data_IF_263862062216
#
_entry.id   IF_263862062216
#
_cell.length_a   1.000
_cell.length_b   1.000
_cell.length_c   1.000
_cell.angle_alpha   90.00
_cell.angle_beta   90.00
_cell.angle_gamma   90.00
#
_symmetry.space_group_name_H-M   'P 1'
#
loop_
_entity.id
_entity.type
_entity.pdbx_description
1 polymer ?
#
# COMPACT_ATOMS: atom_id res chain seq x y z
N UNK A 1 17.95 12.05 29.29
CA UNK A 1 17.17 11.39 30.42
C UNK A 1 16.94 10.01 29.91
N UNK A 2 17.59 8.78 30.06
CA UNK A 2 16.89 8.07 29.37
C UNK A 2 15.89 7.03 30.41
N UNK A 3 14.92 7.32 30.24
CA UNK A 3 13.50 6.23 31.52
C UNK A 3 13.52 5.01 30.90
N UNK A 4 13.65 4.09 30.71
CA UNK A 4 13.36 2.79 30.39
C UNK A 4 12.30 2.14 31.25
N UNK A 5 11.30 1.87 30.28
CA UNK A 5 10.15 1.25 30.93
C UNK A 5 10.48 -0.52 30.80
N UNK A 6 10.78 -1.51 31.87
CA UNK A 6 10.84 -2.10 32.03
C UNK A 6 11.76 -2.97 31.56
N UNK A 7 12.73 -2.17 31.52
CA UNK A 7 14.18 -2.84 30.63
C UNK A 7 14.18 -2.48 29.57
N UNK A 8 12.86 -1.82 28.87
CA UNK A 8 13.14 -1.75 27.20
C UNK A 8 13.79 -0.14 27.34
N UNK A 9 14.79 -0.10 26.48
CA UNK A 9 15.06 1.57 26.31
C UNK A 9 13.98 2.24 25.48
N UNK A 10 13.85 3.69 26.42
CA UNK A 10 13.11 4.69 25.51
C UNK A 10 12.81 4.71 24.35
N UNK A 11 13.74 4.61 23.67
CA UNK A 11 13.79 5.23 22.10
C UNK A 11 12.90 3.43 21.42
N UNK A 12 12.94 2.48 21.70
CA UNK A 12 12.12 1.49 21.42
C UNK A 12 10.65 1.12 21.71
N UNK A 13 10.10 2.35 22.61
CA UNK A 13 8.90 2.43 23.17
C UNK A 13 8.07 3.56 22.39
N UNK A 14 9.16 4.51 21.77
CA UNK A 14 8.79 6.00 20.97
C UNK A 14 9.32 5.29 19.73
N UNK A 15 8.38 5.22 18.62
CA UNK A 15 8.64 5.51 17.25
C UNK A 15 8.91 7.00 17.70
N UNK A 16 10.30 7.20 17.32
CA UNK A 16 10.14 9.12 17.61
C UNK A 16 9.60 9.71 16.18
N UNK A 17 8.42 10.21 16.28
CA UNK A 17 7.29 10.37 15.01
C UNK A 17 8.16 10.96 13.72
N UNK A 18 9.39 11.64 14.54
CA UNK A 18 10.19 12.17 13.04
C UNK A 18 10.71 10.62 12.16
N UNK A 19 11.10 9.46 12.35
CA UNK A 19 11.32 8.66 11.40
C UNK A 19 9.67 8.16 10.20
N UNK A 20 9.06 8.55 11.14
CA UNK A 20 7.64 8.02 10.33
C UNK A 20 7.52 9.16 9.29
N UNK A 21 7.94 10.32 9.63
CA UNK A 21 7.96 11.54 8.35
C UNK A 21 9.09 11.24 7.13
N UNK A 22 10.26 10.12 7.75
CA UNK A 22 11.26 10.15 6.66
C UNK A 22 11.13 9.56 5.33
N UNK A 23 10.20 8.39 5.25
CA UNK A 23 10.07 7.84 4.17
C UNK A 23 9.50 8.55 2.76
N UNK A 24 10.07 8.92 2.00
CA UNK A 24 10.00 9.25 0.72
C UNK A 24 9.40 8.51 -0.30
N UNK A 25 7.81 8.52 -0.16
CA UNK A 25 7.38 7.31 -0.93
C UNK A 25 7.66 8.04 -2.68
N UNK A 26 7.97 8.97 -2.51
CA UNK A 26 8.61 10.16 -4.12
C UNK A 26 9.69 9.15 -4.54
N UNK A 27 10.13 8.95 -3.93
CA UNK A 27 11.36 8.19 -4.09
C UNK A 27 11.66 6.89 -4.70
N UNK A 28 10.50 6.05 -4.61
CA UNK A 28 10.68 4.74 -5.16
C UNK A 28 10.00 4.88 -6.66
N UNK A 29 10.64 3.99 -7.89
CA UNK A 29 10.72 3.52 -9.00
C UNK A 29 10.04 2.14 -9.21
N UNK A 30 9.44 1.88 -10.19
CA UNK A 30 8.69 0.34 -10.65
C UNK A 30 8.66 -0.34 -9.56
N UNK A 31 9.39 -1.81 -9.56
CA UNK A 31 9.58 -2.97 -8.59
C UNK A 31 9.68 -2.16 -7.00
N UNK A 32 10.55 -1.18 -7.18
CA UNK A 32 10.51 -0.89 -5.36
C UNK A 32 9.23 -0.40 -4.84
N UNK A 33 8.03 0.18 -5.65
CA UNK A 33 6.80 0.27 -5.24
C UNK A 33 6.12 -1.04 -4.76
N UNK A 34 6.46 -2.02 -5.67
CA UNK A 34 6.13 -3.47 -5.17
C UNK A 34 6.52 -4.16 -4.00
N UNK A 35 7.91 -3.90 -4.27
CA UNK A 35 8.68 -4.41 -3.07
C UNK A 35 8.18 -3.98 -1.66
N UNK A 36 7.71 -2.24 -1.44
CA UNK A 36 7.57 -1.72 -0.38
C UNK A 36 6.27 -2.65 -0.13
N UNK A 37 5.39 -2.25 -0.64
CA UNK A 37 4.03 -2.35 -0.56
C UNK A 37 3.70 -3.70 -0.06
N UNK A 38 4.33 -4.99 -0.73
CA UNK A 38 4.24 -6.07 -0.37
C UNK A 38 4.64 -6.73 1.35
N UNK A 39 5.94 -5.44 1.43
CA UNK A 39 6.46 -5.71 2.98
C UNK A 39 5.40 -4.87 3.73
N UNK A 40 4.91 -4.05 3.70
CA UNK A 40 3.93 -3.67 4.91
C UNK A 40 2.87 -4.51 4.50
N UNK A 41 2.09 -4.57 3.68
CA UNK A 41 1.31 -6.15 3.87
C UNK A 41 1.24 -7.13 4.47
N UNK A 42 2.59 -7.41 4.47
CA UNK A 42 3.44 -8.70 5.22
C UNK A 42 3.45 -8.11 6.72
N UNK A 43 4.03 -6.78 7.02
CA UNK A 43 3.99 -6.53 8.51
C UNK A 43 2.53 -6.48 9.40
N UNK A 44 1.92 -5.66 8.33
CA UNK A 44 0.31 -5.56 8.88
C UNK A 44 -0.24 -6.87 8.81
N UNK A 45 -0.56 -8.10 8.24
CA UNK A 45 -0.52 -9.23 8.50
C UNK A 45 0.01 -9.62 9.56
N UNK A 46 1.28 -10.03 9.70
CA UNK A 46 2.45 -10.44 11.08
C UNK A 46 1.40 -9.71 12.49
N UNK A 47 1.24 -8.21 12.44
CA UNK A 47 1.17 -7.28 13.61
C UNK A 47 -0.08 -7.82 13.70
N UNK A 48 -1.22 -8.13 12.93
CA UNK A 48 -2.50 -8.92 13.18
C UNK A 48 -2.22 -9.99 13.96
N UNK A 49 -1.47 -10.76 13.47
CA UNK A 49 -1.43 -12.40 14.09
C UNK A 49 -1.02 -12.37 15.32
N UNK A 50 -0.08 -11.80 15.76
CA UNK A 50 0.25 -11.28 16.96
C UNK A 50 -0.52 -10.90 17.99
N UNK A 51 -1.10 -9.52 17.22
CA UNK A 51 -2.22 -8.62 18.15
C UNK A 51 -3.42 -9.97 18.67
N UNK A 52 -3.36 -10.60 18.18
CA UNK A 52 -4.53 -11.47 17.93
C UNK A 52 -4.30 -12.74 18.96
N UNK A 53 -3.11 -13.14 19.56
CA UNK A 53 -2.79 -14.09 20.68
C UNK A 53 -3.19 -13.39 22.05
N UNK A 54 -3.02 -14.61 22.75
CA UNK A 54 -3.21 -14.64 24.11
C UNK A 54 -2.70 -13.59 24.64
N UNK A 55 -1.27 -13.65 24.59
CA UNK A 55 -0.12 -12.67 25.30
C UNK A 55 -0.37 -11.32 24.61
N UNK A 56 -1.24 -10.71 24.22
CA UNK A 56 -1.28 -9.58 23.62
C UNK A 56 -2.65 -8.76 24.54
N UNK A 57 -3.12 -9.91 24.73
CA UNK A 57 -4.56 -9.31 25.32
C UNK A 57 -4.93 -10.05 27.00
N UNK A 58 -5.62 -9.11 27.46
CA UNK A 58 -5.82 -9.24 29.23
C UNK A 58 -7.48 -9.08 28.80
N UNK A 59 -8.13 -10.40 29.56
CA UNK A 59 -9.32 -10.21 29.29
C UNK A 59 -10.16 -10.70 27.77
N UNK A 60 -10.72 -9.58 27.17
CA UNK A 60 -11.43 -9.19 25.83
C UNK A 60 -10.49 -7.78 25.61
N UNK A 61 -9.76 -6.93 26.31
CA UNK A 61 -8.87 -6.01 25.53
C UNK A 61 -7.66 -6.18 25.17
N UNK A 62 -7.25 -5.12 24.98
CA UNK A 62 -5.41 -5.05 24.15
C UNK A 62 -4.90 -4.94 25.89
N UNK A 63 -3.67 -5.77 25.73
CA UNK A 63 -2.96 -5.17 26.88
C UNK A 63 -2.12 -4.67 26.64
N UNK A 64 -0.97 -3.60 27.30
CA UNK A 64 0.03 -2.64 26.88
C UNK A 64 1.17 -3.54 26.09
N UNK A 65 1.45 -4.39 25.61
CA UNK A 65 2.33 -5.24 24.61
C UNK A 65 0.46 -4.66 22.66
N UNK A 66 -0.12 -5.38 22.85
CA UNK A 66 -1.16 -5.72 22.48
C UNK A 66 -1.54 -3.82 21.73
N UNK A 67 -1.21 -2.78 22.86
CA UNK A 67 -1.80 -1.52 22.58
C UNK A 67 -0.27 -1.21 21.85
N UNK A 68 0.92 -1.30 22.10
CA UNK A 68 1.91 -0.70 21.08
C UNK A 68 2.09 -2.00 19.57
N UNK A 69 1.66 -2.46 19.90
CA UNK A 69 1.24 -3.20 18.14
C UNK A 69 0.48 -3.05 17.38
N UNK A 70 -0.85 -2.22 18.24
CA UNK A 70 -2.08 -1.82 17.34
C UNK A 70 -1.39 -0.39 17.16
N UNK A 71 -0.76 -0.01 17.59
CA UNK A 71 -0.32 1.76 17.09
C UNK A 71 0.73 1.43 15.92
N UNK A 72 1.58 0.12 16.20
CA UNK A 72 2.52 -0.21 14.77
C UNK A 72 1.85 -0.56 13.44
N UNK A 73 -0.08 -1.00 13.68
CA UNK A 73 -0.53 -1.75 13.10
C UNK A 73 -1.03 -0.56 12.25
N UNK A 74 -2.19 0.27 13.03
CA UNK A 74 -2.28 1.53 12.12
C UNK A 74 -0.79 2.16 11.48
N UNK A 75 -0.13 2.49 11.83
CA UNK A 75 0.88 3.12 11.34
C UNK A 75 1.48 2.49 9.97
N UNK A 76 1.69 0.92 10.15
CA UNK A 76 2.03 0.19 9.18
C UNK A 76 0.32 0.74 7.56
N UNK A 77 -0.54 0.79 8.13
CA UNK A 77 -1.75 0.47 7.44
C UNK A 77 -1.40 2.27 6.78
N UNK A 78 -1.38 3.01 7.22
CA UNK A 78 -1.34 4.77 6.80
C UNK A 78 -0.23 5.22 5.90
N UNK A 79 1.24 4.18 6.18
CA UNK A 79 2.15 4.18 5.08
C UNK A 79 1.34 3.71 4.08
N UNK A 80 0.83 2.09 4.13
CA UNK A 80 0.95 1.95 2.62
C UNK A 80 -0.22 2.46 2.10
N UNK A 81 -1.56 3.06 2.72
CA UNK A 81 -2.38 4.03 1.88
C UNK A 81 -1.39 5.17 1.71
N UNK A 82 -0.81 5.73 2.22
CA UNK A 82 0.71 6.84 1.42
C UNK A 82 0.90 6.70 0.05
N UNK A 83 1.61 5.18 0.16
CA UNK A 83 2.22 5.01 -0.70
C UNK A 83 1.31 5.02 -2.26
N UNK A 84 0.28 4.33 -1.97
CA UNK A 84 -0.69 4.75 -2.84
C UNK A 84 -1.21 5.71 -3.47
N UNK A 85 -1.16 6.49 -2.56
CA UNK A 85 -1.89 8.00 -2.76
C UNK A 85 -0.58 7.99 -3.80
N UNK A 86 0.36 8.03 -3.11
CA UNK A 86 1.98 8.62 -3.94
C UNK A 86 1.99 7.95 -5.50
N UNK A 87 1.46 7.23 -5.22
CA UNK A 87 1.70 6.33 -6.70
C UNK A 87 0.25 6.88 -7.61
N UNK A 88 -0.95 7.05 -7.24
CA UNK A 88 -1.88 7.79 -7.82
C UNK A 88 -1.61 8.95 -8.28
N UNK A 89 -0.97 9.75 -7.38
CA UNK A 89 -0.63 11.24 -8.00
C UNK A 89 0.05 11.33 -9.14
N UNK A 90 0.70 10.29 -9.54
CA UNK A 90 1.85 10.37 -10.62
C UNK A 90 1.43 9.90 -12.04
N UNK A 91 2.27 11.08 -12.84
CA UNK A 91 1.88 9.65 -13.91
C UNK A 91 2.63 8.63 -14.15
N UNK A 92 2.19 7.70 -14.84
CA UNK A 92 3.28 6.29 -15.23
C UNK A 92 4.05 6.96 -16.63
N UNK A 93 5.70 6.41 -16.71
CA UNK A 93 6.54 6.93 -17.49
C UNK A 93 5.96 6.04 -18.52
N UNK A 94 5.82 4.61 -18.88
CA UNK A 94 5.65 3.83 -19.56
C UNK A 94 4.78 2.86 -19.32
N UNK A 95 4.44 1.84 -20.46
CA UNK A 95 3.11 0.70 -20.54
C UNK A 95 3.46 -0.01 -19.41
N UNK A 96 4.97 -0.26 -19.25
CA UNK A 96 5.41 -1.44 -17.95
C UNK A 96 4.65 -1.05 -16.44
N UNK A 97 4.98 0.40 -16.62
CA UNK A 97 4.66 0.92 -15.16
C UNK A 97 3.20 1.14 -14.82
N UNK A 98 2.68 1.13 -16.01
CA UNK A 98 1.05 1.26 -16.05
C UNK A 98 0.01 0.38 -15.93
N UNK A 99 0.75 -0.88 -16.22
CA UNK A 99 0.44 -2.19 -15.84
C UNK A 99 0.66 -2.52 -14.39
N UNK A 100 2.04 -2.46 -14.10
CA UNK A 100 2.72 -2.69 -12.48
C UNK A 100 1.62 -2.28 -11.60
N UNK A 101 1.34 -0.79 -11.54
CA UNK A 101 0.31 0.17 -10.83
C UNK A 101 -1.33 -0.15 -10.84
N UNK A 102 -1.52 -0.75 -11.88
CA UNK A 102 -2.88 -1.03 -11.94
C UNK A 102 -3.30 -2.21 -11.36
N UNK A 103 -2.47 -3.33 -11.17
CA UNK A 103 -2.24 -4.62 -10.55
C UNK A 103 -2.22 -4.55 -9.23
N UNK A 104 -1.26 -3.29 -8.55
CA UNK A 104 -0.82 -3.38 -7.23
C UNK A 104 -2.49 -2.02 -6.60
N UNK A 105 -3.09 -1.25 -7.70
CA UNK A 105 -4.29 -0.65 -7.03
C UNK A 105 -5.09 -1.90 -7.12
N UNK A 106 -5.54 -2.88 -8.00
CA UNK A 106 -6.61 -4.04 -7.56
C UNK A 106 -6.22 -4.69 -6.80
N UNK A 107 -4.71 -5.00 -6.21
CA UNK A 107 -4.79 -5.69 -4.92
C UNK A 107 -5.00 -4.83 -3.60
N UNK A 108 -5.13 -3.18 -3.66
CA UNK A 108 -4.88 -2.64 -2.20
C UNK A 108 -6.36 -2.64 -2.40
N UNK A 109 -7.20 -2.60 -3.54
CA UNK A 109 -9.07 -2.53 -3.15
C UNK A 109 -8.94 -3.81 -3.37
N UNK A 110 -8.71 -4.84 -3.49
CA UNK A 110 -9.26 -5.95 -2.94
C UNK A 110 -9.13 -6.62 -1.03
N UNK A 111 -8.02 -5.55 -0.89
CA UNK A 111 -7.30 -5.98 0.52
C UNK A 111 -8.53 -5.00 1.56
N UNK A 112 -8.68 -3.52 1.00
CA UNK A 112 -9.64 -2.16 1.58
C UNK A 112 -10.94 -2.72 1.87
N UNK A 113 -11.88 -3.25 0.91
CA UNK A 113 -13.26 -3.17 0.67
C UNK A 113 -13.35 -1.60 0.53
N UNK A 114 -12.78 -1.29 0.16
CA UNK A 114 -13.51 0.65 0.09
C UNK A 114 -14.18 0.94 -1.33
N UNK A 115 -14.04 0.00 -2.68
CA UNK A 115 -14.70 0.21 -3.67
C UNK A 115 -15.26 -1.82 -3.93
N UNK A 116 -16.35 -1.61 -4.62
CA UNK A 116 -16.84 -2.68 -4.54
C UNK A 116 -16.15 -3.39 -6.68
N UNK A 117 -16.16 -4.64 -6.41
CA UNK A 117 -15.40 -5.16 -7.89
C UNK A 117 -15.61 -4.70 -9.21
N UNK A 118 -17.01 -4.38 -9.29
CA UNK A 118 -17.57 -3.56 -10.54
C UNK A 118 -16.61 -2.08 -10.39
N UNK A 119 -16.39 -0.83 -9.30
CA UNK A 119 -15.89 0.20 -9.68
C UNK A 119 -14.30 -0.03 -10.32
N UNK A 120 -14.25 -1.22 -9.47
CA UNK A 120 -12.31 -1.71 -9.83
C UNK A 120 -12.29 -2.32 -11.34
N UNK A 121 -13.32 -2.70 -12.02
CA UNK A 121 -13.53 -2.95 -13.09
C UNK A 121 -13.80 -1.98 -14.41
N UNK A 122 -14.69 -0.89 -13.82
CA UNK A 122 -14.53 0.21 -14.23
C UNK A 122 -13.31 1.24 -14.68
N UNK A 123 -12.62 0.74 -13.46
CA UNK A 123 -11.05 1.58 -13.58
C UNK A 123 -10.19 1.25 -14.59
N UNK A 124 -10.19 -0.29 -14.48
CA UNK A 124 -9.45 -0.77 -15.36
C UNK A 124 -9.54 -0.58 -16.88
N UNK A 125 -11.19 -0.82 -17.20
CA UNK A 125 -11.45 -0.80 -18.16
C UNK A 125 -11.44 0.69 -19.22
N UNK A 126 -10.96 1.75 -18.15
CA UNK A 126 -10.99 3.27 -18.59
C UNK A 126 -9.38 3.44 -18.90
N UNK A 127 -8.52 2.64 -18.83
CA UNK A 127 -6.99 2.37 -19.50
C UNK A 127 -7.21 2.17 -21.20
N UNK A 128 -8.21 1.03 -21.41
CA UNK A 128 -8.38 0.63 -22.87
C UNK A 128 -8.88 1.77 -23.90
N UNK A 129 -9.43 2.48 -23.68
CA UNK A 129 -9.55 3.74 -24.42
C UNK A 129 -8.16 4.60 -25.58
N UNK A 130 -7.34 4.27 -25.65
CA UNK A 130 -6.28 3.73 -26.78
C UNK A 130 -5.82 2.95 -27.77
N UNK A 131 -6.87 2.72 -28.13
CA UNK A 131 -6.60 1.89 -30.26
C UNK A 131 -7.65 2.92 -30.42
N UNK A 132 -7.56 4.23 -30.89
CA UNK A 132 -8.47 4.99 -31.88
C UNK A 132 -7.94 4.03 -33.37
N UNK A 133 -8.94 3.45 -34.00
CA UNK A 133 -8.91 2.93 -35.33
C UNK A 133 -8.47 4.09 -36.18
N UNK A 134 -7.24 4.30 -36.25
CA UNK A 134 -7.38 5.26 -37.08
C UNK A 134 -7.67 4.63 -38.77
N UNK A 135 -8.96 4.83 -39.43
CA UNK A 135 -9.56 4.61 -40.78
C UNK A 135 -8.61 5.76 -41.51
N UNK A 136 -7.60 5.47 -42.02
CA UNK A 136 -6.85 6.01 -42.62
C UNK A 136 -6.67 5.28 -43.64
N UNK A 137 -7.40 5.60 -45.26
CA UNK A 137 -7.32 4.82 -46.59
C UNK A 137 -5.64 3.87 -46.77
N UNK A 138 -6.24 2.70 -47.56
CA UNK A 138 -5.49 2.59 -48.07
C UNK A 138 -6.16 2.52 -49.41
N UNK A 139 -6.29 2.76 -50.86
CA UNK A 139 -7.02 2.55 -52.22
C UNK A 139 -6.58 1.43 -52.62
N UNK A 140 -6.88 0.36 -53.27
CA UNK A 140 -6.02 -0.83 -54.49
C UNK A 140 -7.60 -0.72 -55.20
N UNK A 141 -6.93 -0.21 -56.40
CA UNK A 141 -7.28 0.06 -57.65
C UNK A 141 -7.27 -1.37 -58.28
N UNK A 142 -8.37 -2.05 -59.12
CA UNK A 142 -7.74 -2.62 -60.06
C UNK A 142 -8.95 -3.88 -60.20
N UNK A 143 -9.80 -4.37 -61.44
CA UNK A 143 -10.42 -4.98 -61.89
C UNK A 143 -11.81 -4.36 -62.09
#
# INVERSE_FOLDING_TARGET
MNTAINGIPAQFLRPEQDWLNELDMTAFEGRQFNAVYEALSLAITGLSGVMNQPRSKTDRALNPAGKYLSTMFEFMHSERTRLIETLNHRKPKDDDEAHFRMCLLIQYEAECQDMEANELAAFVKSFDKSASVDKSNNGENDG
#
